data_IF_308205869560
#
_entry.id   IF_308205869560
#
_cell.length_a   1.000
_cell.length_b   1.000
_cell.length_c   1.000
_cell.angle_alpha   90.00
_cell.angle_beta   90.00
_cell.angle_gamma   90.00
#
_symmetry.space_group_name_H-M   'P 1'
#
loop_
_entity.id
_entity.type
_entity.pdbx_description
1 polymer ?
#
# COMPACT_ATOMS: atom_id res chain seq x y z
N UNK A 1 -17.25 -2.92 46.88
CA UNK A 1 -18.64 -3.36 45.72
C UNK A 1 -18.07 -3.32 44.35
N UNK A 2 -18.18 -4.76 43.37
CA UNK A 2 -18.17 -5.10 41.78
C UNK A 2 -19.17 -4.20 41.24
N UNK A 3 -18.70 -3.11 40.67
CA UNK A 3 -19.97 -2.33 39.81
C UNK A 3 -20.03 -3.35 38.93
N UNK A 4 -21.45 -3.80 38.65
CA UNK A 4 -21.84 -4.87 37.54
C UNK A 4 -21.69 -4.41 36.16
N UNK A 5 -20.74 -5.71 35.48
CA UNK A 5 -19.92 -5.04 33.77
C UNK A 5 -20.97 -4.38 33.08
N UNK A 6 -20.96 -3.23 32.51
CA UNK A 6 -21.33 -2.62 31.61
C UNK A 6 -21.46 -3.90 30.78
N UNK A 7 -23.19 -3.90 30.00
CA UNK A 7 -23.65 -4.64 29.11
C UNK A 7 -22.37 -4.51 27.65
N UNK A 8 -21.64 -5.54 27.62
CA UNK A 8 -21.25 -5.28 25.77
C UNK A 8 -21.95 -4.99 24.87
N UNK A 9 -21.40 -4.29 23.96
CA UNK A 9 -22.53 -3.81 22.69
C UNK A 9 -21.87 -4.77 21.34
N UNK A 10 -22.56 -5.18 21.14
CA UNK A 10 -22.61 -5.90 19.60
C UNK A 10 -22.23 -4.83 18.14
N UNK A 11 -21.61 -4.89 17.22
CA UNK A 11 -21.21 -3.47 16.20
C UNK A 11 -22.99 -3.93 15.94
N UNK A 12 -23.11 -2.86 15.73
CA UNK A 12 -24.95 -2.75 15.26
C UNK A 12 -24.78 -1.56 14.01
N UNK A 13 -24.40 -0.28 13.98
CA UNK A 13 -24.06 0.23 12.64
C UNK A 13 -23.18 -0.22 12.00
N UNK A 14 -22.66 0.75 10.53
CA UNK A 14 -22.00 0.08 9.39
C UNK A 14 -20.57 0.68 10.10
N UNK A 15 -20.50 1.61 10.42
CA UNK A 15 -19.32 2.18 11.29
C UNK A 15 -18.64 1.23 11.95
N UNK A 16 -19.65 0.65 13.30
CA UNK A 16 -19.17 -0.14 14.02
C UNK A 16 -18.17 -1.39 13.67
N UNK A 17 -19.15 -1.93 11.95
CA UNK A 17 -18.80 -2.73 11.22
C UNK A 17 -17.19 -2.39 10.75
N UNK A 18 -16.77 -1.51 10.52
CA UNK A 18 -16.08 -0.98 9.51
C UNK A 18 -14.59 -0.78 10.44
N UNK A 19 -14.82 -0.30 11.89
CA UNK A 19 -14.03 -0.54 12.85
C UNK A 19 -13.60 -2.23 13.03
N UNK A 20 -14.51 -3.11 13.79
CA UNK A 20 -14.58 -4.34 14.07
C UNK A 20 -13.50 -4.97 12.72
N UNK A 21 -14.08 -4.67 11.79
CA UNK A 21 -13.11 -4.34 10.65
C UNK A 21 -11.37 -4.59 10.59
N UNK A 22 -10.90 -3.21 10.82
CA UNK A 22 -9.88 -2.83 11.48
C UNK A 22 -8.90 -3.54 12.88
N UNK A 23 -10.15 -3.48 13.65
CA UNK A 23 -9.48 -4.45 15.45
C UNK A 23 -9.21 -5.84 14.84
N UNK A 24 -9.81 -6.37 13.86
CA UNK A 24 -9.89 -7.90 13.53
C UNK A 24 -8.19 -7.61 12.24
N UNK A 25 -8.17 -6.38 11.88
CA UNK A 25 -6.73 -6.70 10.59
C UNK A 25 -5.32 -6.86 11.91
N UNK A 26 -5.84 -5.96 13.02
CA UNK A 26 -4.56 -5.74 13.84
C UNK A 26 -4.64 -6.66 14.78
N UNK A 27 -5.70 -7.81 15.03
CA UNK A 27 -5.64 -8.56 15.83
C UNK A 27 -4.94 -9.93 15.54
N UNK A 28 -4.93 -9.76 13.66
CA UNK A 28 -4.35 -11.40 12.50
C UNK A 28 -3.08 -11.02 12.56
N UNK A 29 -2.03 -9.61 12.56
CA UNK A 29 -0.70 -9.35 12.59
C UNK A 29 -0.25 -9.33 13.82
N UNK A 30 -0.11 -7.96 14.82
CA UNK A 30 0.43 -7.96 16.11
C UNK A 30 -0.50 -8.26 17.41
N UNK A 31 -1.95 -8.18 17.11
CA UNK A 31 -2.58 -8.73 18.05
C UNK A 31 -2.27 -9.92 19.05
N UNK A 32 -2.94 -10.02 20.08
CA UNK A 32 -2.91 -11.31 21.41
C UNK A 32 -4.07 -11.61 21.11
N UNK A 33 -4.57 -12.59 21.06
CA UNK A 33 -6.53 -13.06 21.96
C UNK A 33 -5.68 -14.22 22.99
N UNK A 34 -5.94 -13.72 23.98
CA UNK A 34 -5.86 -14.87 25.23
C UNK A 34 -7.24 -15.43 25.92
N UNK A 35 -7.66 -16.09 24.75
CA UNK A 35 -8.94 -16.88 25.09
C UNK A 35 -8.75 -17.47 26.38
N UNK A 36 -8.03 -18.10 27.20
CA UNK A 36 -7.94 -18.61 28.27
C UNK A 36 -7.99 -17.67 29.22
N UNK A 37 -7.87 -16.52 29.38
CA UNK A 37 -7.50 -15.40 30.04
C UNK A 37 -8.47 -13.94 29.98
N UNK A 38 -9.46 -14.49 28.90
CA UNK A 38 -10.39 -13.26 28.45
C UNK A 38 -9.84 -11.81 28.07
N UNK A 39 -9.19 -11.26 27.29
CA UNK A 39 -8.68 -10.76 26.73
C UNK A 39 -7.85 -10.81 25.83
N UNK A 40 -8.00 -9.07 24.94
CA UNK A 40 -7.52 -8.76 23.96
C UNK A 40 -6.44 -7.96 23.84
N UNK A 41 -5.45 -8.07 23.59
CA UNK A 41 -4.06 -7.02 24.10
C UNK A 41 -3.04 -6.78 22.62
N UNK A 42 -2.82 -5.40 22.70
CA UNK A 42 -1.89 -5.28 21.32
C UNK A 42 -0.78 -4.58 22.26
N UNK A 43 0.15 -4.96 21.71
CA UNK A 43 1.69 -4.63 22.50
C UNK A 43 2.74 -3.93 21.67
N UNK A 44 3.12 -2.82 21.01
CA UNK A 44 3.71 -2.47 20.17
C UNK A 44 4.75 -0.94 20.62
N UNK A 45 5.52 -0.48 19.20
CA UNK A 45 6.51 0.72 19.81
C UNK A 45 5.67 2.15 19.52
N UNK A 46 4.74 1.79 18.87
CA UNK A 46 3.72 3.30 18.37
C UNK A 46 2.57 3.41 19.01
N UNK A 47 2.94 4.57 19.46
CA UNK A 47 1.86 5.21 20.13
C UNK A 47 0.53 5.32 19.71
N UNK A 48 0.62 6.13 18.96
CA UNK A 48 -0.35 6.47 17.83
C UNK A 48 -1.64 4.92 17.36
N UNK A 49 -0.57 4.24 16.94
CA UNK A 49 -0.86 2.46 16.64
C UNK A 49 -1.83 2.17 18.03
N UNK A 50 -1.35 2.29 18.95
CA UNK A 50 -2.04 1.40 20.51
C UNK A 50 -2.97 2.49 20.86
N UNK A 51 -3.14 4.08 20.56
CA UNK A 51 -4.27 4.92 20.68
C UNK A 51 -5.20 4.86 19.59
N UNK A 52 -5.30 4.32 18.84
CA UNK A 52 -5.98 4.03 17.83
C UNK A 52 -6.88 2.48 18.26
N UNK A 53 -6.30 1.56 18.16
CA UNK A 53 -6.49 0.38 18.90
C UNK A 53 -7.78 1.01 20.04
N UNK A 54 -6.92 1.46 20.87
CA UNK A 54 -7.72 1.75 22.10
C UNK A 54 -9.09 2.64 21.79
N UNK A 55 -9.10 3.14 20.98
CA UNK A 55 -10.17 4.27 20.25
C UNK A 55 -11.37 2.88 19.96
N UNK A 56 -10.73 2.39 18.88
CA UNK A 56 -11.62 1.32 17.97
C UNK A 56 -12.30 0.45 19.12
N UNK A 57 -11.80 0.09 20.08
CA UNK A 57 -12.41 -1.03 20.84
C UNK A 57 -12.97 -0.14 22.15
N UNK A 58 -12.75 0.91 22.14
CA UNK A 58 -13.72 1.96 23.39
C UNK A 58 -14.60 2.21 22.62
N UNK A 59 -14.95 2.27 21.48
CA UNK A 59 -16.04 2.72 20.39
C UNK A 59 -16.78 1.51 20.28
N UNK A 60 -16.24 0.58 19.41
CA UNK A 60 -16.97 -0.65 19.00
C UNK A 60 -17.92 -0.93 20.43
N UNK A 61 -17.19 -1.90 21.64
CA UNK A 61 -17.98 -2.74 22.44
C UNK A 61 -17.84 -1.88 23.65
N UNK A 62 -17.54 -0.96 23.26
CA UNK A 62 -18.47 0.29 24.69
C UNK A 62 -17.73 -0.36 26.22
N UNK A 63 -16.77 -0.93 26.02
CA UNK A 63 -15.85 -1.39 27.20
C UNK A 63 -14.49 -0.46 27.10
N UNK A 64 -13.94 0.19 28.40
CA UNK A 64 -12.23 0.59 28.44
C UNK A 64 -11.41 -0.57 27.94
N UNK A 65 -10.61 0.11 27.29
CA UNK A 65 -9.15 -0.55 26.44
C UNK A 65 -8.19 0.46 27.37
N UNK A 66 -7.56 0.16 28.77
CA UNK A 66 -6.41 0.84 29.68
C UNK A 66 -4.66 0.76 28.36
N UNK A 67 -4.54 2.14 27.98
CA UNK A 67 -3.19 1.66 27.94
C UNK A 67 -2.34 2.49 28.87
N UNK A 68 -1.02 1.55 28.85
CA UNK A 68 0.33 1.42 29.81
C UNK A 68 1.27 1.37 29.25
N UNK A 69 2.55 2.53 29.17
CA UNK A 69 4.20 2.56 28.79
C UNK A 69 4.85 2.23 29.92
N UNK A 70 4.88 0.65 29.89
CA UNK A 70 6.70 0.37 30.24
C UNK A 70 7.63 0.77 29.47
N UNK A 71 8.13 -0.53 28.54
CA UNK A 71 8.86 -0.22 27.77
C UNK A 71 8.56 -0.55 26.42
N UNK A 72 6.90 -0.65 26.37
CA UNK A 72 6.11 -1.06 25.14
C UNK A 72 5.01 -0.36 25.27
N UNK A 73 4.14 0.47 24.32
CA UNK A 73 2.47 0.75 24.41
C UNK A 73 1.93 -0.45 24.62
N UNK A 74 1.05 -0.79 25.73
CA UNK A 74 -0.09 -1.77 25.38
C UNK A 74 -1.23 -1.45 25.65
N UNK A 75 -1.80 -2.16 25.01
CA UNK A 75 -3.65 -1.87 25.50
C UNK A 75 -4.43 -3.30 25.63
N UNK A 76 -4.88 -3.20 26.67
CA UNK A 76 -5.73 -3.79 26.66
C UNK A 76 -7.40 -4.23 26.81
N UNK A 77 -8.29 -5.12 26.02
CA UNK A 77 -9.62 -5.19 26.73
C UNK A 77 -10.15 -6.22 27.03
N UNK A 78 -10.39 -6.20 28.72
CA UNK A 78 -10.72 -7.61 28.85
C UNK A 78 -12.38 -7.63 28.48
N UNK A 79 -12.97 -9.13 28.08
CA UNK A 79 -14.10 -9.28 27.92
C UNK A 79 -14.04 -10.97 26.96
N UNK A 80 -14.74 -11.66 27.84
CA UNK A 80 -14.73 -13.35 27.44
C UNK A 80 -15.55 -13.28 26.26
N UNK A 81 -16.48 -12.39 26.40
CA UNK A 81 -17.47 -12.77 25.08
C UNK A 81 -16.35 -12.26 23.74
N UNK A 82 -16.17 -11.25 23.94
CA UNK A 82 -15.38 -10.69 22.51
C UNK A 82 -14.26 -11.25 21.83
N UNK A 83 -13.12 -11.81 23.05
CA UNK A 83 -12.57 -12.45 22.78
C UNK A 83 -13.45 -14.26 22.41
N UNK A 84 -14.24 -14.56 22.27
CA UNK A 84 -14.64 -15.90 22.35
C UNK A 84 -15.66 -15.68 20.45
N UNK A 85 -15.85 -14.14 20.62
CA UNK A 85 -16.84 -13.40 19.20
C UNK A 85 -15.30 -13.41 18.08
N UNK A 86 -14.29 -12.51 18.66
CA UNK A 86 -13.04 -12.52 17.35
C UNK A 86 -12.35 -14.15 17.04
N UNK A 87 -12.11 -14.79 18.21
CA UNK A 87 -11.57 -15.92 18.07
C UNK A 87 -11.86 -16.61 17.59
N UNK A 88 -13.05 -16.88 17.36
CA UNK A 88 -14.37 -17.69 16.50
C UNK A 88 -14.39 -17.38 14.73
N UNK A 89 -14.67 -16.17 14.85
CA UNK A 89 -14.57 -15.51 13.45
C UNK A 89 -13.12 -15.54 12.87
N UNK A 90 -11.61 -15.16 13.28
CA UNK A 90 -10.82 -15.60 12.70
C UNK A 90 -10.32 -16.97 12.79
N UNK A 91 -10.44 -17.81 13.25
CA UNK A 91 -10.69 -19.42 13.13
C UNK A 91 -9.47 -19.66 13.93
N UNK A 92 -9.09 -18.91 15.03
CA UNK A 92 -7.83 -18.66 16.38
C UNK A 92 -6.79 -18.28 15.00
N UNK A 93 -7.23 -17.10 14.73
CA UNK A 93 -5.88 -16.21 14.21
C UNK A 93 -5.27 -16.75 12.79
N UNK A 94 -5.99 -17.91 12.28
CA UNK A 94 -5.74 -18.50 10.92
C UNK A 94 -6.11 -18.08 10.04
N UNK A 95 -7.55 -16.94 9.83
CA UNK A 95 -7.83 -16.89 8.29
C UNK A 95 -8.87 -15.68 8.41
N UNK A 96 -8.89 -14.58 7.70
CA UNK A 96 -9.57 -13.66 7.08
C UNK A 96 -11.14 -14.07 6.94
N UNK A 97 -11.88 -13.02 8.57
CA UNK A 97 -13.25 -13.79 8.45
C UNK A 97 -14.25 -13.35 6.92
N UNK A 98 -15.18 -14.25 7.08
CA UNK A 98 -15.71 -14.08 5.88
C UNK A 98 -16.66 -12.72 5.32
N UNK A 99 -16.55 -11.89 6.92
CA UNK A 99 -17.63 -10.95 6.39
C UNK A 99 -16.72 -9.59 5.88
N UNK A 100 -15.28 -9.60 6.27
CA UNK A 100 -14.33 -9.10 5.33
C UNK A 100 -14.47 -9.51 3.65
N UNK A 101 -14.14 -10.63 3.76
CA UNK A 101 -13.80 -11.44 2.53
C UNK A 101 -14.93 -10.72 1.81
N UNK A 102 -16.08 -11.05 1.79
CA UNK A 102 -17.34 -10.73 1.27
C UNK A 102 -17.88 -9.27 1.54
N UNK A 103 -17.56 -8.42 2.34
CA UNK A 103 -17.69 -7.22 2.60
C UNK A 103 -17.48 -6.36 1.56
N UNK A 104 -17.98 -5.08 1.63
CA UNK A 104 -17.69 -4.23 0.19
C UNK A 104 -16.64 -3.34 0.42
N UNK A 105 -15.96 -2.40 -0.50
CA UNK A 105 -14.63 -1.69 -0.61
C UNK A 105 -14.53 -1.43 1.13
N UNK A 106 -15.13 -0.50 1.33
CA UNK A 106 -14.89 0.13 2.81
C UNK A 106 -14.52 -1.00 3.61
N UNK A 107 -15.19 -1.74 4.23
CA UNK A 107 -15.18 -2.89 5.11
C UNK A 107 -13.52 -3.54 4.83
N UNK A 108 -13.41 -4.00 3.78
CA UNK A 108 -12.31 -4.33 2.94
C UNK A 108 -10.72 -3.43 3.52
N UNK A 109 -10.87 -2.28 2.86
CA UNK A 109 -9.69 -1.43 3.43
C UNK A 109 -9.67 -1.02 4.87
N UNK A 110 -10.97 -0.93 5.69
CA UNK A 110 -10.34 -0.67 7.22
C UNK A 110 -9.63 -2.13 7.53
N UNK A 111 -10.34 -3.62 6.97
CA UNK A 111 -9.44 -4.36 7.41
C UNK A 111 -7.83 -4.39 6.69
N UNK A 112 -7.91 -4.31 5.60
CA UNK A 112 -6.41 -4.16 5.54
C UNK A 112 -5.38 -3.13 5.66
N UNK A 113 -6.14 -1.75 6.15
CA UNK A 113 -5.49 -0.85 7.31
C UNK A 113 -5.26 -1.69 8.70
N UNK A 114 -5.60 -1.70 9.45
CA UNK A 114 -4.75 -2.42 10.34
C UNK A 114 -3.94 -3.69 10.19
N UNK A 115 -4.34 -4.35 9.30
CA UNK A 115 -3.30 -5.46 8.65
C UNK A 115 -1.80 -5.14 8.30
N UNK A 116 -1.96 -4.02 7.66
CA UNK A 116 -0.54 -3.53 7.34
C UNK A 116 -0.22 -2.36 8.08
N UNK A 117 -0.82 -1.95 9.01
CA UNK A 117 -0.08 -1.13 10.09
C UNK A 117 0.60 -2.27 11.22
N UNK A 118 0.52 -3.22 10.69
CA UNK A 118 0.85 -4.64 12.35
C UNK A 118 1.81 -5.46 11.23
N UNK A 119 1.92 -5.77 10.18
CA UNK A 119 3.04 -6.41 9.13
C UNK A 119 3.67 -5.64 7.84
N UNK A 120 2.93 -4.36 8.06
CA UNK A 120 3.29 -3.85 6.60
C UNK A 120 4.26 -2.75 6.46
N UNK A 121 5.35 -2.28 5.94
CA UNK A 121 6.26 -1.28 5.63
C UNK A 121 6.29 -0.80 4.61
N UNK A 122 6.70 0.71 4.40
CA UNK A 122 6.95 1.30 3.29
C UNK A 122 8.62 1.41 2.88
N UNK A 123 8.89 0.40 1.87
CA UNK A 123 10.34 0.31 1.71
C UNK A 123 10.76 1.39 0.47
N UNK A 124 11.67 2.19 0.86
CA UNK A 124 12.88 3.21 0.12
C UNK A 124 13.74 2.88 0.26
N UNK A 125 14.28 2.17 -1.39
CA UNK A 125 15.57 1.35 -1.23
C UNK A 125 16.29 2.34 -2.89
N UNK A 126 17.05 3.11 -2.61
CA UNK A 126 17.46 3.83 -3.85
C UNK A 126 16.60 4.57 -4.95
N UNK A 127 16.08 4.46 -5.79
CA UNK A 127 14.73 4.72 -6.27
C UNK A 127 13.64 4.34 -6.24
N UNK A 128 13.70 2.92 -5.82
CA UNK A 128 12.15 1.90 -5.61
C UNK A 128 11.59 2.77 -4.43
N UNK A 129 10.60 2.70 -5.09
CA UNK A 129 9.61 2.79 -3.72
C UNK A 129 8.28 1.75 -3.90
N UNK A 130 7.94 1.17 -2.78
CA UNK A 130 6.71 0.20 -2.73
C UNK A 130 6.40 -0.11 -1.29
N UNK A 131 5.37 -0.22 -1.25
CA UNK A 131 4.79 -1.44 -0.03
C UNK A 131 5.28 -2.94 0.05
N UNK A 132 5.64 -3.29 1.21
CA UNK A 132 6.11 -4.55 1.77
C UNK A 132 4.91 -4.71 2.59
N UNK A 133 4.30 -6.18 2.68
CA UNK A 133 3.83 -6.59 3.38
C UNK A 133 4.25 -8.39 3.55
N UNK A 134 4.91 -8.45 4.98
CA UNK A 134 5.72 -9.55 4.96
C UNK A 134 4.71 -11.00 5.65
N UNK A 135 4.69 -12.13 5.47
CA UNK A 135 3.98 -12.96 6.49
C UNK A 135 4.11 -14.70 5.98
N UNK A 136 3.73 -15.46 7.25
CA UNK A 136 4.17 -16.73 6.60
C UNK A 136 3.41 -17.38 6.71
N UNK A 137 2.07 -16.63 6.76
CA UNK A 137 1.07 -18.16 6.34
C UNK A 137 0.00 -17.56 4.72
N UNK A 138 0.92 -18.30 4.53
CA UNK A 138 0.81 -18.31 2.77
C UNK A 138 -1.40 -17.90 1.79
N UNK A 139 -2.12 -18.84 2.93
CA UNK A 139 -3.20 -18.69 3.09
C UNK A 139 -3.88 -17.41 2.91
N UNK A 140 -3.39 -16.88 4.09
CA UNK A 140 -3.56 -15.03 4.52
C UNK A 140 -3.04 -14.30 3.63
N UNK A 141 -1.93 -14.56 3.24
CA UNK A 141 -1.45 -14.03 1.99
C UNK A 141 -2.11 -13.59 0.65
N UNK A 142 -2.43 -14.81 0.08
CA UNK A 142 -3.38 -15.10 -1.04
C UNK A 142 -4.62 -14.29 -0.87
N UNK A 143 -5.23 -14.36 0.63
CA UNK A 143 -6.63 -13.75 0.71
C UNK A 143 -6.42 -12.08 0.72
N UNK A 144 -4.81 -11.65 1.72
CA UNK A 144 -4.95 -10.25 1.22
C UNK A 144 -4.85 -9.57 -0.22
N UNK A 145 -3.90 -10.72 -0.85
CA UNK A 145 -4.30 -9.88 -2.58
C UNK A 145 -5.33 -9.44 -3.32
N UNK A 146 -6.01 -10.98 -3.31
CA UNK A 146 -8.08 -10.77 -3.15
C UNK A 146 -8.16 -9.64 -2.99
N UNK A 147 -8.05 -9.08 -1.70
CA UNK A 147 -8.69 -7.84 -0.68
C UNK A 147 -8.17 -6.97 -1.62
N UNK A 148 -6.95 -6.26 -2.09
CA UNK A 148 -6.24 -5.52 -2.49
C UNK A 148 -6.80 -5.31 -4.41
N UNK A 149 -7.10 -6.80 -5.03
CA UNK A 149 -7.24 -6.76 -5.90
C UNK A 149 -8.89 -6.22 -6.57
N UNK A 150 -9.65 -6.52 -5.46
CA UNK A 150 -11.25 -5.69 -5.18
C UNK A 150 -11.09 -4.65 -5.20
N UNK A 151 -10.11 -3.87 -4.39
CA UNK A 151 -9.92 -2.45 -4.44
C UNK A 151 -8.74 -1.65 -5.57
N UNK A 152 -8.85 -2.48 -6.26
CA UNK A 152 -8.30 -2.33 -7.66
C UNK A 152 -6.37 -1.87 -7.77
N UNK A 153 -5.66 -2.61 -6.70
CA UNK A 153 -4.39 -2.52 -6.42
C UNK A 153 -3.70 -3.55 -6.73
N UNK A 154 -3.10 -3.28 -7.94
CA UNK A 154 -2.63 -4.77 -8.18
C UNK A 154 -1.32 -4.75 -6.96
N UNK A 155 -0.83 -6.55 -6.74
CA UNK A 155 0.02 -6.54 -6.13
C UNK A 155 1.02 -7.74 -6.41
N UNK A 156 1.77 -7.87 -5.93
CA UNK A 156 2.97 -9.32 -6.37
C UNK A 156 2.98 -10.07 -5.12
N UNK A 157 3.11 -11.19 -5.10
CA UNK A 157 3.28 -12.42 -4.53
C UNK A 157 4.79 -12.78 -4.49
N UNK A 158 5.92 -12.77 -3.89
CA UNK A 158 7.02 -13.01 -3.57
C UNK A 158 7.59 -14.30 -2.95
N UNK A 159 7.66 -15.45 -3.16
CA UNK A 159 7.70 -16.79 -2.23
C UNK A 159 9.10 -16.36 -1.94
N UNK A 160 9.52 -16.92 -0.67
CA UNK A 160 10.86 -16.74 -0.03
C UNK A 160 11.57 -17.34 0.10
N UNK A 161 12.39 -18.02 -0.29
CA UNK A 161 13.50 -19.61 -0.22
C UNK A 161 13.79 -19.89 1.35
N UNK A 162 14.42 -18.55 2.25
CA UNK A 162 14.35 -18.60 3.26
C UNK A 162 13.75 -17.21 4.35
N UNK A 163 12.85 -17.17 4.96
CA UNK A 163 12.17 -16.64 5.74
C UNK A 163 11.06 -16.19 5.31
N UNK A 164 10.17 -15.39 6.07
CA UNK A 164 8.62 -15.25 5.98
C UNK A 164 8.50 -14.56 3.83
N UNK A 165 7.09 -15.14 3.32
CA UNK A 165 7.52 -14.68 2.29
C UNK A 165 6.30 -13.52 2.36
N UNK A 166 6.31 -12.50 1.33
CA UNK A 166 5.83 -11.14 1.11
C UNK A 166 4.72 -10.58 0.17
N UNK A 167 4.10 -10.35 -0.21
CA UNK A 167 3.81 -9.26 -0.63
C UNK A 167 4.15 -7.64 -1.21
N UNK A 168 4.39 -7.73 -2.10
CA UNK A 168 5.18 -5.92 -2.97
C UNK A 168 3.80 -5.19 -3.70
N UNK A 169 3.37 -4.07 -2.94
CA UNK A 169 3.13 -3.20 -4.18
C UNK A 169 3.55 -2.00 -4.58
N UNK A 170 3.59 -1.70 -6.04
CA UNK A 170 4.47 -1.38 -6.45
C UNK A 170 4.09 -0.74 -7.18
N UNK A 171 4.67 0.29 -8.67
CA UNK A 171 3.89 1.37 -9.26
C UNK A 171 2.99 2.63 -8.49
N UNK A 172 3.10 3.81 -9.16
CA UNK A 172 2.89 4.99 -8.43
C UNK A 172 1.37 4.77 -8.17
N UNK A 173 0.37 4.59 -9.03
CA UNK A 173 -0.79 4.47 -9.46
C UNK A 173 -1.44 3.22 -8.12
N UNK A 174 -0.71 1.84 -7.90
CA UNK A 174 -1.04 1.40 -6.82
C UNK A 174 -0.90 1.82 -5.68
N UNK A 175 -0.08 2.90 -5.21
CA UNK A 175 0.58 3.42 -4.31
C UNK A 175 -0.32 4.43 -3.59
N UNK A 176 -0.79 5.04 -4.96
CA UNK A 176 -1.65 6.05 -4.83
C UNK A 176 -3.29 5.70 -4.29
N UNK A 177 -3.50 4.40 -5.05
CA UNK A 177 -4.84 3.79 -4.66
C UNK A 177 -4.81 3.60 -3.31
N UNK A 178 -3.82 2.93 -2.62
CA UNK A 178 -3.31 2.76 -1.26
C UNK A 178 -3.57 3.76 -0.42
N UNK A 179 -2.62 5.03 -0.81
CA UNK A 179 -3.29 6.03 0.45
C UNK A 179 -4.16 6.63 0.74
N UNK A 180 -5.24 6.74 -0.45
CA UNK A 180 -6.44 7.15 -0.97
C UNK A 180 -7.73 6.38 0.26
N UNK A 181 -7.57 5.38 -0.46
CA UNK A 181 -8.81 3.93 0.05
C UNK A 181 -8.02 3.35 1.30
N UNK A 182 -6.96 3.09 1.73
CA UNK A 182 -6.24 2.36 2.79
C UNK A 182 -5.81 3.21 3.92
N UNK A 183 -4.66 3.86 3.59
CA UNK A 183 -3.52 4.40 4.18
C UNK A 183 -2.91 3.70 5.27
N UNK A 184 -2.23 4.40 6.37
CA UNK A 184 -2.05 3.88 7.15
C UNK A 184 -2.11 4.80 8.57
N UNK A 185 -2.66 3.90 9.23
CA UNK A 185 -2.71 5.00 11.15
C UNK A 185 -1.56 5.01 11.61
N UNK A 186 -0.54 4.64 11.14
CA UNK A 186 0.37 4.78 11.43
C UNK A 186 1.35 6.23 11.08
N UNK A 187 1.14 7.51 12.07
CA UNK A 187 1.72 8.43 11.55
C UNK A 187 3.44 8.42 10.26
N UNK A 188 4.04 8.20 10.86
CA UNK A 188 5.29 7.83 10.45
C UNK A 188 5.39 7.08 8.84
N UNK A 189 4.36 5.59 9.04
CA UNK A 189 3.99 4.97 7.85
C UNK A 189 3.75 5.72 6.77
N UNK A 190 2.06 6.21 7.21
CA UNK A 190 1.49 7.60 6.24
C UNK A 190 2.54 8.56 5.69
N UNK A 191 3.75 9.29 6.39
CA UNK A 191 4.38 10.14 6.16
C UNK A 191 5.33 9.52 4.76
N UNK A 192 5.88 8.21 4.94
CA UNK A 192 6.78 7.26 4.53
C UNK A 192 5.86 7.13 2.93
N UNK A 193 4.78 7.11 2.87
CA UNK A 193 4.12 6.26 2.29
C UNK A 193 4.13 8.05 0.97
N UNK A 194 3.66 9.00 1.75
CA UNK A 194 2.90 10.34 1.26
C UNK A 194 4.17 10.63 0.21
N UNK A 195 5.52 10.82 1.05
CA UNK A 195 6.80 11.47 0.50
C UNK A 195 7.08 9.78 -1.10
N UNK A 196 6.98 8.50 -0.61
CA UNK A 196 7.07 8.20 -2.09
C UNK A 196 6.29 7.90 -2.78
N UNK A 197 5.13 8.23 -2.68
CA UNK A 197 3.78 8.91 -4.03
C UNK A 197 4.60 10.17 -4.79
N UNK A 198 4.86 11.05 -3.83
CA UNK A 198 5.33 12.16 -4.45
C UNK A 198 6.77 12.55 -4.91
N UNK A 199 7.69 11.52 -4.52
CA UNK A 199 8.82 11.02 -5.53
C UNK A 199 8.48 10.33 -6.85
N UNK A 200 7.93 9.75 -6.92
CA UNK A 200 7.71 8.91 -7.95
C UNK A 200 6.41 9.49 -8.86
N UNK A 201 5.82 10.51 -8.41
CA UNK A 201 5.28 11.50 -9.06
C UNK A 201 6.16 12.30 -9.89
N UNK A 202 7.37 13.12 -9.32
CA UNK A 202 8.38 13.62 -9.45
C UNK A 202 9.30 13.37 -10.77
N UNK A 203 9.42 12.03 -10.54
CA UNK A 203 10.26 11.25 -11.75
C UNK A 203 9.27 11.12 -12.55
N UNK A 204 8.01 10.89 -12.92
CA UNK A 204 7.13 10.86 -14.45
C UNK A 204 7.42 11.84 -15.17
N UNK A 205 7.48 13.45 -14.60
CA UNK A 205 7.74 14.42 -14.62
C UNK A 205 9.13 14.48 -15.61
N UNK A 206 10.43 14.33 -14.70
CA UNK A 206 11.60 13.95 -14.83
C UNK A 206 11.77 13.29 -16.42
N UNK A 207 10.82 12.39 -16.45
CA UNK A 207 11.31 11.07 -17.21
C UNK A 207 10.68 11.58 -18.83
N UNK A 208 9.69 12.61 -18.61
CA UNK A 208 9.14 13.03 -19.77
C UNK A 208 10.09 13.94 -20.60
N UNK A 209 10.92 15.37 -19.72
CA UNK A 209 11.49 16.26 -20.23
C UNK A 209 12.81 15.55 -21.13
N UNK A 210 13.45 14.84 -19.48
CA UNK A 210 14.56 14.09 -20.27
C UNK A 210 14.43 12.70 -21.70
N UNK A 211 13.36 12.27 -21.89
CA UNK A 211 12.94 11.92 -23.23
C UNK A 211 12.70 12.65 -24.18
N UNK A 212 12.29 13.87 -24.03
CA UNK A 212 12.70 14.97 -25.37
C UNK A 212 13.54 15.55 -25.26
N UNK A 213 14.62 15.17 -24.52
CA UNK A 213 16.24 16.35 -24.41
C UNK A 213 16.76 14.66 -25.48
N UNK A 214 16.97 13.51 -25.09
CA UNK A 214 17.02 12.53 -25.41
C UNK A 214 17.09 12.34 -27.00
N UNK A 215 15.28 12.64 -27.65
CA UNK A 215 15.04 12.58 -28.71
C UNK A 215 16.05 13.91 -29.61
N UNK A 216 15.75 15.41 -28.99
CA UNK A 216 16.49 16.41 -29.63
C UNK A 216 17.50 16.33 -30.05
N UNK A 217 18.31 15.02 -28.85
CA UNK A 217 20.09 15.11 -28.42
C UNK A 217 20.72 14.26 -29.95
N UNK A 218 19.62 13.17 -29.75
CA UNK A 218 19.99 12.39 -30.92
C UNK A 218 19.58 12.84 -32.46
N UNK A 219 18.63 13.71 -32.27
CA UNK A 219 18.40 14.48 -33.59
C UNK A 219 19.65 15.55 -34.33
N UNK A 220 20.16 16.19 -32.98
CA UNK A 220 21.45 16.83 -33.23
C UNK A 220 22.47 16.21 -33.73
N UNK A 221 22.75 15.16 -32.91
CA UNK A 221 24.21 14.58 -32.20
C UNK A 221 25.03 14.10 -33.39
N UNK A 222 24.47 13.77 -34.70
CA UNK A 222 25.03 12.73 -35.60
C UNK A 222 26.12 11.53 -35.16
N UNK A 223 25.77 10.83 -33.78
CA UNK A 223 26.98 10.26 -33.40
C UNK A 223 25.99 8.62 -33.23
N UNK A 224 27.07 7.88 -33.27
CA UNK A 224 26.44 6.48 -32.69
C UNK A 224 25.54 6.12 -31.49
N UNK A 225 24.80 5.27 -30.90
CA UNK A 225 23.49 4.81 -30.32
C UNK A 225 24.53 5.05 -28.92
N UNK A 226 26.04 4.30 -28.80
CA UNK A 226 26.41 3.98 -27.92
C UNK A 226 26.87 5.74 -27.27
N UNK A 227 27.89 6.30 -28.62
CA UNK A 227 28.18 7.53 -28.29
C UNK A 227 27.21 8.67 -27.44
N UNK A 228 25.83 8.54 -27.84
CA UNK A 228 25.05 9.56 -27.65
C UNK A 228 24.25 9.18 -26.40
N UNK A 229 24.40 7.93 -25.92
CA UNK A 229 23.89 7.71 -24.71
C UNK A 229 25.05 7.89 -23.40
N UNK A 230 26.61 7.74 -23.67
CA UNK A 230 27.20 8.16 -22.78
C UNK A 230 27.58 9.44 -22.49
N UNK A 231 27.30 10.80 -23.67
CA UNK A 231 26.97 12.25 -23.64
C UNK A 231 25.94 12.36 -22.56
N UNK A 232 24.73 11.74 -23.11
CA UNK A 232 23.58 11.87 -22.03
C UNK A 232 23.79 11.08 -20.46
N UNK A 233 24.62 10.64 -19.87
CA UNK A 233 24.73 9.71 -18.83
C UNK A 233 23.99 8.76 -18.30
N UNK A 234 23.41 8.03 -19.90
CA UNK A 234 22.52 6.76 -19.84
C UNK A 234 23.06 5.89 -19.94
N UNK A 235 22.47 4.77 -19.39
CA UNK A 235 22.49 3.02 -19.95
C UNK A 235 22.01 3.18 -21.49
N UNK A 236 22.67 2.40 -22.07
CA UNK A 236 22.64 2.47 -23.42
C UNK A 236 20.97 1.83 -24.10
N UNK A 237 21.20 1.13 -23.19
CA UNK A 237 19.36 0.23 -23.91
C UNK A 237 18.54 1.30 -23.55
N UNK A 238 18.38 2.09 -21.94
CA UNK A 238 17.40 2.53 -22.20
C UNK A 238 17.45 3.82 -23.00
N UNK A 239 18.86 4.05 -23.58
CA UNK A 239 18.77 5.31 -24.58
C UNK A 239 17.95 4.97 -26.17
N UNK A 240 18.46 3.77 -26.39
CA UNK A 240 17.90 2.69 -27.36
C UNK A 240 16.32 2.67 -27.82
N UNK A 241 15.81 2.20 -26.43
CA UNK A 241 14.76 1.93 -26.07
C UNK A 241 13.48 3.35 -26.33
N UNK A 242 14.48 4.40 -26.04
CA UNK A 242 13.59 5.56 -25.93
C UNK A 242 13.36 5.98 -27.56
N UNK A 243 14.82 6.10 -28.18
CA UNK A 243 15.18 6.34 -29.46
C UNK A 243 13.87 5.47 -30.58
N UNK A 244 13.64 4.48 -30.49
CA UNK A 244 12.61 3.06 -30.75
C UNK A 244 11.23 3.61 -30.56
N UNK A 245 11.36 4.13 -29.70
CA UNK A 245 9.90 3.93 -28.84
C UNK A 245 9.09 2.50 -28.05
N UNK A 246 10.25 2.10 -28.21
CA UNK A 246 9.78 0.71 -27.43
C UNK A 246 9.80 0.84 -25.54
N UNK A 247 10.11 2.00 -25.12
CA UNK A 247 9.59 2.09 -23.80
C UNK A 247 9.72 3.52 -23.40
N UNK A 248 8.84 4.18 -24.27
CA UNK A 248 8.75 5.75 -24.42
C UNK A 248 7.74 5.51 -22.41
N UNK A 249 8.08 6.65 -21.62
CA UNK A 249 7.43 6.82 -20.85
C UNK A 249 5.93 7.36 -21.05
N UNK A 250 5.41 6.23 -19.83
CA UNK A 250 3.81 6.57 -19.78
C UNK A 250 3.26 8.20 -20.08
N UNK A 251 3.84 9.01 -19.20
CA UNK A 251 3.47 9.99 -18.76
C UNK A 251 3.97 10.76 -20.80
N UNK A 252 4.75 10.18 -21.60
CA UNK A 252 4.61 10.93 -23.08
C UNK A 252 4.03 10.15 -23.75
N UNK A 253 3.31 9.26 -23.62
CA UNK A 253 2.54 8.26 -24.41
C UNK A 253 1.21 8.88 -24.37
N UNK A 254 0.75 8.94 -23.12
CA UNK A 254 -0.52 9.91 -22.46
C UNK A 254 -0.53 11.39 -22.96
N UNK A 255 0.09 11.89 -22.87
CA UNK A 255 0.84 13.87 -23.33
C UNK A 255 0.25 13.30 -25.19
N UNK A 256 0.94 12.59 -25.87
CA UNK A 256 0.86 12.27 -27.47
C UNK A 256 -0.42 11.92 -27.82
N UNK A 257 -1.12 11.25 -26.81
CA UNK A 257 -2.64 10.58 -27.39
C UNK A 257 -3.66 11.99 -26.59
N UNK A 258 -3.39 13.28 -26.13
CA UNK A 258 -3.69 14.27 -25.84
C UNK A 258 -3.66 15.24 -26.37
N UNK A 259 -2.76 14.91 -27.59
CA UNK A 259 -2.10 16.01 -28.32
C UNK A 259 -1.02 17.15 -27.61
N UNK A 260 -0.74 16.90 -26.27
CA UNK A 260 0.05 17.78 -25.74
C UNK A 260 1.48 17.35 -25.94
N UNK A 261 1.82 18.05 -27.01
CA UNK A 261 3.53 17.70 -27.56
C UNK A 261 3.90 19.33 -27.39
N UNK A 262 5.81 18.79 -27.55
CA UNK A 262 6.27 20.05 -27.58
C UNK A 262 5.92 20.57 -29.15
N UNK A 263 6.72 22.14 -29.56
CA UNK A 263 5.98 22.36 -30.69
C UNK A 263 6.92 21.94 -31.65
N UNK A 264 7.62 22.01 -31.22
CA UNK A 264 9.17 21.44 -32.06
C UNK A 264 8.86 19.53 -32.26
N UNK A 265 8.09 18.95 -32.05
CA UNK A 265 7.52 17.51 -32.12
C UNK A 265 7.12 17.61 -33.42
N UNK A 266 6.29 18.87 -34.10
CA UNK A 266 5.80 18.01 -35.44
C UNK A 266 7.47 18.36 -36.53
N UNK A 267 7.89 18.95 -36.35
CA UNK A 267 9.66 18.99 -37.20
C UNK A 267 10.10 17.80 -37.27
N UNK A 268 10.10 17.34 -35.94
CA UNK A 268 10.82 16.09 -35.47
C UNK A 268 9.96 15.26 -36.26
N UNK A 269 8.47 14.83 -36.47
CA UNK A 269 7.91 13.66 -36.85
C UNK A 269 8.64 13.67 -38.61
N UNK A 270 7.88 14.91 -39.41
CA UNK A 270 8.60 14.99 -40.60
C UNK A 270 10.10 14.80 -41.08
N UNK A 271 10.99 14.93 -39.99
CA UNK A 271 11.97 14.04 -40.27
C UNK A 271 12.25 12.77 -40.17
N UNK A 272 11.37 11.87 -39.22
CA UNK A 272 11.97 10.77 -38.78
C UNK A 272 10.53 9.60 -38.39
N UNK A 273 9.98 9.21 -39.51
CA UNK A 273 9.01 8.60 -39.85
C UNK A 273 8.67 7.30 -38.86
N UNK A 274 10.07 7.17 -37.91
CA UNK A 274 9.88 6.21 -36.81
C UNK A 274 9.14 6.50 -35.53
N UNK A 275 9.00 7.74 -35.37
CA UNK A 275 8.13 8.70 -34.18
C UNK A 275 6.49 7.94 -34.52
N UNK A 276 6.00 7.99 -33.46
CA UNK A 276 4.74 7.71 -33.39
C UNK A 276 3.80 8.52 -33.51
N UNK A 277 2.70 8.40 -34.62
CA UNK A 277 1.75 8.81 -35.31
C UNK A 277 0.94 9.61 -33.77
N UNK A 278 0.57 10.80 -34.09
CA UNK A 278 -0.82 11.59 -32.93
C UNK A 278 -1.81 10.76 -33.96
N UNK A 279 -2.53 9.91 -33.25
CA UNK A 279 -3.50 9.72 -33.17
C UNK A 279 -4.26 10.47 -31.92
N UNK A 280 -5.08 11.08 -33.31
CA UNK A 280 -6.04 11.99 -32.46
C UNK A 280 -7.50 11.42 -32.36
#
# INVERSE_FOLDING_TARGET
MCGKPKPIREPTSYEDILDEAEIIGIMLGDGHIATQRGYLRLRVRELDFCQNFKHLVERVYSIKAPLDNKYYYNCFAYSTLIVKRISNMTSNNKEIPLFVLKGDNNIKARFLRGFFDSEGSVDVIEHRRQIVLTQNNEKMLLQIMSLLFDLGIQSKYLKRKKGSDQILISLVENLEKYYKLIGFSIGYKGDKLRKAVEYLQGCKAHEKEKYWLVLRHWLSSKKSLRSSAKEMKMHWETYRSWIYGLKIPCQVKKDIEFGIIPKDYSELKQQYGFLPNLTI
#
